data_IF_233050338633
#
_entry.id   IF_233050338633
#
_cell.length_a   1.000
_cell.length_b   1.000
_cell.length_c   1.000
_cell.angle_alpha   90.00
_cell.angle_beta   90.00
_cell.angle_gamma   90.00
#
_symmetry.space_group_name_H-M   'P 1'
#
loop_
_entity.id
_entity.type
_entity.pdbx_description
1 polymer ?
#
# COMPACT_ATOMS: atom_id res chain seq x y z
N UNK A 1 -28.08 25.45 -55.21
CA UNK A 1 -27.35 23.95 -54.70
C UNK A 1 -26.46 24.18 -53.76
N UNK A 2 -26.70 24.21 -52.70
CA UNK A 2 -25.14 24.52 -51.70
C UNK A 2 -24.75 22.76 -50.85
N UNK A 3 -23.80 22.90 -51.26
CA UNK A 3 -22.94 21.77 -50.56
C UNK A 3 -22.53 21.60 -48.86
N UNK A 4 -23.63 21.11 -48.19
CA UNK A 4 -22.69 21.19 -47.19
C UNK A 4 -21.70 20.42 -46.67
N UNK A 5 -20.30 20.69 -46.47
CA UNK A 5 -19.31 19.93 -45.82
C UNK A 5 -19.48 19.67 -44.45
N UNK A 6 -20.11 18.15 -44.45
CA UNK A 6 -20.05 18.11 -42.55
C UNK A 6 -18.65 17.51 -42.44
N UNK A 7 -17.74 18.54 -41.54
CA UNK A 7 -16.73 17.75 -40.80
C UNK A 7 -17.29 16.83 -39.74
N UNK A 8 -16.90 15.80 -39.88
CA UNK A 8 -16.61 14.28 -39.15
C UNK A 8 -15.28 15.02 -38.39
N UNK A 9 -15.20 15.38 -37.65
CA UNK A 9 -14.47 15.53 -36.44
C UNK A 9 -14.12 14.11 -35.49
N UNK A 10 -13.61 13.06 -35.86
CA UNK A 10 -12.90 11.67 -35.73
C UNK A 10 -12.58 12.05 -34.11
N UNK A 11 -13.19 12.02 -32.88
CA UNK A 11 -12.77 12.22 -31.57
C UNK A 11 -12.24 10.96 -31.69
N UNK A 12 -10.74 10.82 -31.40
CA UNK A 12 -9.71 9.32 -31.21
C UNK A 12 -9.71 9.89 -29.67
N UNK A 13 -10.55 9.05 -29.18
CA UNK A 13 -10.63 8.49 -28.02
C UNK A 13 -9.20 7.60 -27.51
N UNK A 14 -8.40 8.87 -27.00
CA UNK A 14 -6.99 8.04 -26.75
C UNK A 14 -7.24 7.47 -25.45
N UNK A 15 -7.35 5.87 -25.40
CA UNK A 15 -6.83 4.88 -25.07
C UNK A 15 -5.94 4.98 -24.21
N UNK A 16 -6.00 5.44 -22.64
CA UNK A 16 -4.58 5.55 -21.87
C UNK A 16 -3.77 4.41 -22.08
N UNK A 17 -2.73 4.17 -22.54
CA UNK A 17 -1.78 3.13 -22.15
C UNK A 17 -2.01 2.54 -20.86
N UNK A 18 -1.86 0.84 -20.89
CA UNK A 18 -2.24 0.14 -20.29
C UNK A 18 -0.67 0.60 -19.12
N UNK A 19 -0.70 0.89 -18.17
CA UNK A 19 0.82 0.60 -17.20
C UNK A 19 0.86 -0.69 -17.68
N UNK A 20 2.06 -1.43 -18.04
CA UNK A 20 2.22 -2.72 -18.12
C UNK A 20 2.69 -2.70 -16.40
N UNK A 21 2.07 -4.27 -15.99
CA UNK A 21 2.22 -4.39 -14.67
C UNK A 21 3.34 -4.33 -13.75
N UNK A 22 4.71 -4.14 -14.40
CA UNK A 22 5.98 -3.90 -13.64
C UNK A 22 5.91 -3.13 -13.10
N UNK A 23 5.96 -1.82 -14.35
CA UNK A 23 5.96 -0.42 -14.18
C UNK A 23 4.85 0.09 -12.84
N UNK A 24 3.57 -0.68 -12.21
CA UNK A 24 2.74 -0.35 -11.78
C UNK A 24 3.15 -1.11 -10.67
N UNK A 25 3.50 -2.41 -10.08
CA UNK A 25 4.13 -2.79 -8.93
C UNK A 25 5.20 -1.93 -7.89
N UNK A 26 6.24 -1.38 -9.03
CA UNK A 26 7.34 -0.45 -8.62
C UNK A 26 6.52 0.58 -8.12
N UNK A 27 5.82 1.31 -8.86
CA UNK A 27 5.01 2.55 -8.37
C UNK A 27 4.85 2.65 -6.91
N UNK A 28 3.72 0.87 -6.99
CA UNK A 28 3.22 0.71 -5.40
C UNK A 28 4.47 0.76 -4.54
N UNK A 29 5.24 -0.38 -4.87
CA UNK A 29 6.83 0.10 -4.01
C UNK A 29 7.37 1.05 -3.60
N UNK A 30 7.74 1.74 -4.81
CA UNK A 30 8.45 3.56 -3.99
C UNK A 30 7.18 3.86 -3.41
N UNK A 31 6.39 4.22 -3.88
CA UNK A 31 5.08 4.94 -3.23
C UNK A 31 5.31 3.81 -1.70
N UNK A 32 4.99 2.82 -1.44
CA UNK A 32 4.47 2.48 0.01
C UNK A 32 6.14 2.99 0.69
N UNK A 33 7.35 2.26 0.07
CA UNK A 33 8.93 2.55 0.89
C UNK A 33 8.64 4.31 1.28
N UNK A 34 8.15 5.14 0.66
CA UNK A 34 8.10 6.59 1.02
C UNK A 34 6.78 7.32 2.03
N UNK A 35 5.50 6.17 1.90
CA UNK A 35 4.83 6.47 2.82
C UNK A 35 4.47 5.74 4.12
N UNK A 36 5.18 4.34 4.18
CA UNK A 36 5.37 3.56 5.59
C UNK A 36 6.65 3.86 6.05
N UNK A 37 6.28 3.64 7.66
CA UNK A 37 6.99 3.94 8.48
C UNK A 37 6.97 2.69 9.30
N UNK A 38 8.47 2.57 9.88
CA UNK A 38 8.62 1.36 10.64
C UNK A 38 8.81 1.54 12.21
N UNK A 39 7.84 2.26 13.33
CA UNK A 39 8.12 2.66 14.39
C UNK A 39 8.42 2.10 15.30
N UNK A 40 9.75 2.56 16.30
CA UNK A 40 10.22 1.65 17.36
C UNK A 40 10.44 3.05 18.61
N UNK A 41 10.29 2.34 19.44
CA UNK A 41 10.79 2.87 21.05
C UNK A 41 11.44 1.93 21.51
N UNK A 42 12.11 2.55 22.58
CA UNK A 42 13.08 1.75 24.01
C UNK A 42 12.50 1.22 25.15
N UNK A 43 12.34 -0.18 25.26
CA UNK A 43 11.70 -0.92 26.40
C UNK A 43 12.59 -0.62 28.00
N UNK A 44 12.25 -1.22 28.71
CA UNK A 44 12.73 -1.40 30.13
C UNK A 44 14.06 -2.31 29.86
N UNK A 45 15.38 -1.72 29.86
CA UNK A 45 16.77 -1.58 29.77
C UNK A 45 17.09 -1.78 28.65
N UNK A 46 16.59 -0.81 27.89
CA UNK A 46 17.31 0.11 26.39
C UNK A 46 17.23 -1.05 25.06
N UNK A 47 15.85 -2.20 25.43
CA UNK A 47 15.82 -2.63 24.32
C UNK A 47 14.95 -2.18 22.89
N UNK A 48 15.85 -2.02 22.07
CA UNK A 48 14.52 -1.32 20.77
C UNK A 48 13.24 -2.60 20.58
N UNK A 49 12.51 -1.89 20.44
CA UNK A 49 11.05 -2.71 20.39
C UNK A 49 10.76 -1.95 19.12
N UNK A 50 10.64 -2.99 18.06
CA UNK A 50 9.82 -2.70 16.79
C UNK A 50 8.38 -2.66 16.98
N UNK A 51 7.54 -1.76 16.27
CA UNK A 51 5.92 -1.95 16.46
C UNK A 51 6.11 -1.71 14.94
N UNK A 52 4.49 -2.57 15.09
CA UNK A 52 3.78 -2.57 13.05
C UNK A 52 3.70 -1.64 12.45
N UNK A 53 4.13 -1.55 11.46
CA UNK A 53 4.11 -0.71 10.25
C UNK A 53 3.01 0.59 10.64
N UNK A 54 3.36 1.90 10.06
CA UNK A 54 2.03 2.91 10.17
C UNK A 54 2.75 3.79 8.76
N UNK A 55 1.72 4.10 8.54
CA UNK A 55 1.81 5.27 7.49
C UNK A 55 1.43 6.80 8.11
N UNK A 56 2.57 7.66 7.55
CA UNK A 56 2.82 8.74 7.43
C UNK A 56 1.84 10.08 6.32
N UNK A 57 1.55 9.09 5.12
CA UNK A 57 0.34 9.41 4.04
C UNK A 57 -0.87 9.18 4.19
N UNK A 58 -1.40 10.87 4.11
CA UNK A 58 -3.04 10.35 4.03
C UNK A 58 -3.86 9.43 2.83
N UNK A 59 -2.35 9.36 2.03
CA UNK A 59 -2.90 8.14 0.58
C UNK A 59 -3.02 7.11 0.83
N UNK A 60 -2.35 7.01 1.89
CA UNK A 60 -1.83 5.43 2.30
C UNK A 60 -2.57 4.87 3.81
N UNK A 61 -3.48 3.95 3.84
CA UNK A 61 -4.29 3.58 4.94
C UNK A 61 -3.93 1.86 4.49
N UNK A 62 -3.44 1.22 6.17
CA UNK A 62 -3.03 0.05 6.06
C UNK A 62 -3.81 -0.48 7.62
N UNK A 63 -4.35 -1.55 7.54
CA UNK A 63 -5.15 -2.06 8.79
C UNK A 63 -4.86 -3.53 8.62
N UNK A 64 -4.08 -4.47 9.76
CA UNK A 64 -4.09 -6.18 9.36
C UNK A 64 -3.34 -6.48 7.54
N UNK A 65 -4.47 -7.05 7.40
CA UNK A 65 -4.04 -7.67 6.31
C UNK A 65 -4.85 -7.09 4.94
N UNK A 66 -5.09 -5.72 4.92
CA UNK A 66 -5.75 -4.67 3.69
C UNK A 66 -4.99 -3.75 4.39
N UNK A 67 -5.01 -2.86 2.56
CA UNK A 67 -4.54 -1.12 2.57
C UNK A 67 -5.54 -0.74 1.71
N UNK A 68 -5.96 0.51 1.61
CA UNK A 68 -6.30 1.51 1.17
C UNK A 68 -5.14 2.40 0.60
N UNK A 69 -5.39 2.70 -1.12
CA UNK A 69 -4.15 3.68 -1.10
C UNK A 69 -4.36 4.42 -3.01
N UNK A 70 -4.03 6.11 -2.79
CA UNK A 70 -4.32 6.62 -4.30
C UNK A 70 -3.17 6.62 -4.87
N UNK A 71 -2.58 6.62 -6.03
CA UNK A 71 -1.59 6.50 -7.18
C UNK A 71 -1.90 7.45 -8.02
N UNK A 72 -1.58 8.36 -8.58
CA UNK A 72 -1.74 9.21 -9.75
C UNK A 72 -3.17 9.22 -9.78
N UNK A 73 -3.88 10.35 -8.60
CA UNK A 73 -5.41 10.17 -8.49
C UNK A 73 -6.29 8.79 -8.25
N UNK A 74 -5.83 7.85 -8.69
CA UNK A 74 -6.36 6.70 -8.54
C UNK A 74 -6.41 5.71 -7.73
N UNK A 75 -7.53 5.77 -6.87
CA UNK A 75 -7.68 4.55 -5.81
C UNK A 75 -7.58 3.12 -5.87
N UNK A 76 -7.17 2.54 -4.93
CA UNK A 76 -7.02 1.08 -5.59
C UNK A 76 -7.03 0.19 -3.98
N UNK A 77 -7.36 -1.22 -3.68
CA UNK A 77 -7.23 -1.41 -2.59
C UNK A 77 -6.68 -3.04 -2.92
N UNK A 78 -5.28 -3.52 -1.46
CA UNK A 78 -4.80 -4.89 -1.68
C UNK A 78 -5.36 -5.39 -0.54
N UNK A 79 -5.34 -6.06 -0.62
CA UNK A 79 -5.55 -7.58 0.27
C UNK A 79 -4.78 -8.97 0.14
N UNK A 80 -4.42 -9.13 1.52
CA UNK A 80 -3.06 -10.19 1.82
C UNK A 80 -3.67 -11.21 2.46
N UNK A 81 -3.39 -12.63 2.04
CA UNK A 81 -3.82 -13.90 2.66
C UNK A 81 -2.70 -14.34 2.39
N UNK A 82 -2.99 -15.52 3.36
CA UNK A 82 -1.28 -16.34 3.38
C UNK A 82 -1.26 -17.07 2.00
N UNK A 83 -0.12 -17.42 1.67
CA UNK A 83 0.55 -18.10 0.56
C UNK A 83 -0.13 -19.68 0.79
N UNK A 84 -0.31 -20.11 0.00
CA UNK A 84 0.31 -21.83 0.23
C UNK A 84 0.78 -23.01 0.46
N UNK A 85 2.02 -21.87 0.37
CA UNK A 85 3.58 -22.27 1.11
C UNK A 85 3.61 -21.40 2.01
N UNK A 86 2.70 -20.87 2.67
CA UNK A 86 3.18 -20.56 4.14
C UNK A 86 3.34 -21.64 4.88
N UNK A 87 4.03 -21.20 6.30
CA UNK A 87 4.76 -22.08 7.60
C UNK A 87 3.97 -21.25 8.59
N UNK A 88 2.79 -20.88 8.92
CA UNK A 88 2.50 -20.16 10.32
C UNK A 88 2.40 -19.12 9.72
N UNK A 89 2.31 -17.92 8.94
CA UNK A 89 2.18 -17.05 8.18
C UNK A 89 3.22 -16.14 7.55
N UNK A 90 4.10 -16.84 7.52
CA UNK A 90 5.58 -16.08 7.09
C UNK A 90 5.80 -15.91 5.54
N UNK A 91 5.17 -16.41 4.63
CA UNK A 91 4.94 -15.92 3.09
C UNK A 91 2.86 -15.71 3.23
N UNK A 92 3.38 -14.68 2.17
CA UNK A 92 2.00 -14.52 2.20
C UNK A 92 1.45 -14.20 0.37
N UNK A 93 0.35 -13.89 0.18
CA UNK A 93 -0.15 -13.54 -1.01
C UNK A 93 -0.83 -11.90 -1.18
N UNK A 94 -0.47 -11.38 -2.19
CA UNK A 94 -1.20 -9.94 -2.50
C UNK A 94 -2.17 -9.46 -3.78
N UNK A 95 -3.83 -9.34 -3.59
CA UNK A 95 -3.65 -8.88 -4.68
C UNK A 95 -4.30 -7.63 -4.60
N UNK A 96 -4.08 -6.36 -5.72
CA UNK A 96 -4.19 -5.25 -5.68
C UNK A 96 -5.79 -4.78 -6.68
N UNK A 97 -6.74 -4.64 -6.65
CA UNK A 97 -7.98 -4.32 -7.23
C UNK A 97 -8.23 -2.81 -7.84
N UNK A 98 -8.32 -2.71 -8.87
CA UNK A 98 -8.95 -1.27 -9.13
C UNK A 98 -10.18 -0.72 -8.16
N UNK A 99 -10.81 0.38 -8.49
CA UNK A 99 -12.04 1.07 -8.02
C UNK A 99 -13.42 0.17 -8.93
N UNK A 100 -12.98 -0.59 -9.91
CA UNK A 100 -13.96 -1.59 -10.57
C UNK A 100 -13.63 -2.79 -9.66
N UNK A 101 -12.79 -3.23 -9.07
CA UNK A 101 -12.85 -4.37 -8.75
C UNK A 101 -11.46 -5.15 -9.65
N UNK A 102 -11.67 -4.73 -10.29
CA UNK A 102 -10.24 -5.68 -11.14
C UNK A 102 -9.43 -6.08 -10.76
N UNK A 103 -8.32 -7.01 -10.54
CA UNK A 103 -7.06 -7.09 -10.53
C UNK A 103 -5.95 -6.63 -11.29
N UNK A 104 -5.28 -5.94 -10.76
CA UNK A 104 -4.56 -4.74 -11.58
C UNK A 104 -2.83 -4.99 -11.41
N UNK A 105 -2.49 -5.63 -10.12
CA UNK A 105 -1.28 -6.42 -9.95
C UNK A 105 -1.99 -7.67 -8.77
N UNK A 106 -0.90 -8.53 -8.81
CA UNK A 106 -0.66 -9.58 -7.53
C UNK A 106 0.93 -9.65 -7.11
N UNK A 107 1.11 -9.99 -5.83
CA UNK A 107 2.39 -10.45 -5.67
C UNK A 107 1.87 -12.20 -5.32
N UNK A 108 3.21 -12.97 -5.41
CA UNK A 108 2.99 -14.34 -4.79
C UNK A 108 3.85 -14.74 -4.79
N UNK A 109 3.59 -15.41 -3.37
CA UNK A 109 4.73 -15.94 -2.38
C UNK A 109 5.91 -15.11 -1.85
N UNK A 110 5.49 -13.89 -1.19
CA UNK A 110 6.24 -12.97 -0.54
C UNK A 110 6.35 -13.24 0.87
N UNK A 111 7.72 -13.09 1.33
CA UNK A 111 7.93 -12.95 2.94
C UNK A 111 7.30 -11.62 3.01
N UNK A 112 5.75 -11.73 4.15
CA UNK A 112 5.68 -10.50 4.69
C UNK A 112 4.74 -10.87 5.95
N UNK A 113 4.88 -11.80 6.46
CA UNK A 113 4.48 -11.98 7.79
C UNK A 113 3.29 -11.82 8.40
N UNK A 114 2.26 -11.69 7.60
CA UNK A 114 0.94 -10.93 7.47
C UNK A 114 0.83 -9.60 7.86
N UNK A 115 1.94 -9.09 7.48
CA UNK A 115 1.68 -7.51 7.21
C UNK A 115 1.92 -7.00 5.45
N UNK A 116 0.85 -6.18 5.24
CA UNK A 116 0.33 -5.73 4.29
C UNK A 116 0.95 -4.70 3.67
N UNK A 117 2.03 -4.34 4.48
CA UNK A 117 2.59 -3.08 4.11
C UNK A 117 4.08 -3.56 3.42
N UNK A 118 4.79 -4.61 4.15
CA UNK A 118 5.62 -5.14 3.59
C UNK A 118 5.42 -6.18 2.30
N UNK A 119 4.17 -6.40 2.23
CA UNK A 119 3.70 -6.96 1.27
C UNK A 119 3.61 -5.98 -0.03
N UNK A 120 3.18 -5.13 -0.17
CA UNK A 120 2.70 -4.08 -0.83
C UNK A 120 4.64 -3.38 -1.34
N UNK A 121 5.56 -3.21 -0.76
CA UNK A 121 7.04 -3.38 -0.33
C UNK A 121 7.77 -4.52 -1.09
N UNK A 122 6.74 -5.56 -1.70
CA UNK A 122 7.06 -6.84 -2.07
C UNK A 122 8.59 -7.53 -1.49
N UNK A 123 8.42 -7.48 -0.16
CA UNK A 123 8.61 -7.99 0.78
C UNK A 123 10.03 -7.56 1.21
N UNK A 124 10.46 -6.50 1.35
CA UNK A 124 11.35 -5.77 1.74
C UNK A 124 11.03 -4.81 3.12
N UNK A 125 12.48 -4.91 4.24
CA UNK A 125 12.19 -4.32 5.36
C UNK A 125 12.64 -2.65 4.95
N UNK A 126 12.37 -2.34 3.20
CA UNK A 126 13.48 -0.91 3.42
C UNK A 126 12.82 0.46 4.13
N UNK A 127 11.78 0.52 5.48
CA UNK A 127 11.00 1.07 5.69
C UNK A 127 11.95 2.15 6.92
N UNK A 128 11.40 3.13 6.66
CA UNK A 128 12.27 4.74 7.55
C UNK A 128 11.63 4.17 8.40
N UNK A 129 12.76 3.98 9.68
CA UNK A 129 12.52 3.96 10.73
C UNK A 129 12.40 5.00 11.94
N UNK A 130 11.01 5.08 12.54
CA UNK A 130 10.91 6.56 13.19
C UNK A 130 10.91 6.33 14.70
N UNK A 131 11.63 6.82 15.54
CA UNK A 131 11.38 6.79 17.23
C UNK A 131 10.18 7.20 17.80
N UNK A 132 9.08 6.73 18.08
CA UNK A 132 7.82 6.92 18.81
C UNK A 132 7.84 6.67 20.51
N UNK A 133 8.25 8.02 20.90
CA UNK A 133 7.99 7.65 22.60
C UNK A 133 6.66 6.89 23.00
N UNK A 134 6.92 6.00 23.99
CA UNK A 134 5.83 5.04 24.91
C UNK A 134 4.47 6.38 25.04
N UNK A 135 3.57 5.68 24.33
CA UNK A 135 2.37 6.44 25.19
C UNK A 135 2.03 5.98 26.61
N UNK A 136 2.21 7.14 27.33
CA UNK A 136 2.04 7.04 28.52
C UNK A 136 0.53 6.73 29.03
N UNK A 137 -0.16 5.70 29.39
CA UNK A 137 -1.06 5.48 29.70
C UNK A 137 -1.95 6.43 30.59
N UNK A 138 -1.84 7.36 31.25
CA UNK A 138 -1.72 8.07 32.70
C UNK A 138 -2.61 9.51 31.73
N UNK A 139 -2.11 9.85 30.60
CA UNK A 139 -2.55 10.99 30.82
C UNK A 139 -4.14 11.13 29.76
N UNK A 140 -4.83 10.19 30.08
CA UNK A 140 -6.15 10.29 29.90
C UNK A 140 -7.43 10.36 30.71
N UNK A 141 -6.60 10.37 32.30
CA UNK A 141 -7.31 10.44 33.66
C UNK A 141 -7.57 11.49 34.36
N UNK A 142 -6.88 12.72 33.89
CA UNK A 142 -7.07 13.72 34.73
C UNK A 142 -7.82 15.00 34.98
N UNK A 143 -9.04 15.20 34.15
CA UNK A 143 -10.55 15.85 34.80
C UNK A 143 -10.71 15.41 36.25
N UNK A 144 -10.99 16.08 37.12
CA UNK A 144 -11.25 16.50 38.20
C UNK A 144 -11.68 17.86 37.97
#
# INVERSE_FOLDING_TARGET
MYLSFLLLVSGVLAASPGATSQNFKKDVHDFVVRCAVQPYHYGHGGRKIVTPVKSICKELVIADNHARFVIGGAPYSAILFDSEYSDGGDINDLIIRDRSLRIVADWRHIPAFGDVALALAGGTDDFKQVFEPPVDPVAMGATR
#
